data_IF_895056063376
#
_entry.id   IF_895056063376
#
_cell.length_a   1.000
_cell.length_b   1.000
_cell.length_c   1.000
_cell.angle_alpha   90.00
_cell.angle_beta   90.00
_cell.angle_gamma   90.00
#
_symmetry.space_group_name_H-M   'P 1'
#
loop_
_entity.id
_entity.type
_entity.pdbx_description
1 polymer ?
#
# COMPACT_ATOMS: atom_id res chain seq x y z
N UNK A 1 -4.22 54.18 -16.33
CA UNK A 1 -3.98 54.73 -15.18
C UNK A 1 -4.16 54.00 -13.76
N UNK A 2 -3.10 54.15 -13.65
CA UNK A 2 -2.17 54.96 -12.54
C UNK A 2 -2.61 54.77 -11.47
N UNK A 3 -1.47 54.14 -10.92
CA UNK A 3 -1.16 54.13 -9.59
C UNK A 3 -1.55 53.67 -8.22
N UNK A 4 -0.77 52.61 -7.49
CA UNK A 4 0.08 52.88 -6.16
C UNK A 4 -0.60 52.85 -5.24
N UNK A 5 -0.44 51.85 -4.08
CA UNK A 5 0.48 52.54 -2.68
C UNK A 5 1.67 51.46 -2.32
N UNK A 6 2.42 51.90 -1.94
CA UNK A 6 3.56 51.72 -1.63
C UNK A 6 3.45 51.12 0.16
N UNK A 7 4.44 50.30 0.73
CA UNK A 7 4.70 50.53 2.63
C UNK A 7 4.53 50.46 3.53
N UNK A 8 4.83 49.60 4.49
CA UNK A 8 5.43 50.05 5.52
C UNK A 8 5.97 48.80 6.43
N UNK A 9 7.22 48.61 6.32
CA UNK A 9 8.26 47.86 7.13
C UNK A 9 8.23 48.97 8.53
N UNK A 10 8.08 48.06 9.25
CA UNK A 10 8.34 48.10 10.76
C UNK A 10 9.26 47.97 11.80
N UNK A 11 10.82 47.72 11.82
CA UNK A 11 11.76 47.53 12.24
C UNK A 11 11.65 47.22 13.92
N UNK A 12 11.90 46.24 14.78
CA UNK A 12 11.86 46.44 16.02
C UNK A 12 13.21 46.15 16.33
N UNK A 13 14.18 46.82 17.06
CA UNK A 13 15.13 46.52 17.45
C UNK A 13 15.40 45.92 18.60
N UNK A 14 16.74 44.88 18.71
CA UNK A 14 17.40 44.07 19.89
C UNK A 14 17.85 45.25 20.46
N UNK A 15 17.47 45.02 22.02
CA UNK A 15 18.23 46.25 22.98
C UNK A 15 18.50 44.78 24.55
N UNK A 16 20.13 45.21 24.84
CA UNK A 16 20.73 44.11 25.87
C UNK A 16 20.59 43.98 27.25
N UNK A 17 20.74 42.92 27.49
CA UNK A 17 21.34 42.14 28.93
C UNK A 17 22.09 43.40 29.78
N UNK A 18 21.55 43.47 31.13
CA UNK A 18 22.95 43.42 32.05
C UNK A 18 22.66 42.32 33.04
N UNK A 19 24.26 41.85 32.68
CA UNK A 19 24.82 40.80 34.09
C UNK A 19 24.68 41.12 35.50
N UNK A 20 24.13 39.83 36.38
CA UNK A 20 24.14 40.30 37.23
C UNK A 20 25.02 39.73 38.59
N UNK A 21 26.24 39.12 39.17
CA UNK A 21 27.58 39.02 39.49
C UNK A 21 27.27 38.01 40.41
N UNK A 22 27.75 36.70 41.04
CA UNK A 22 27.84 36.12 41.70
C UNK A 22 28.14 37.23 43.25
N UNK A 23 27.89 36.61 44.69
CA UNK A 23 28.54 36.63 45.74
C UNK A 23 27.98 35.83 46.96
N UNK A 24 28.93 34.90 47.36
CA UNK A 24 28.74 34.06 48.33
C UNK A 24 28.09 34.93 49.90
N UNK A 25 27.29 33.89 50.78
CA UNK A 25 27.32 34.06 51.93
C UNK A 25 26.96 32.49 52.72
N UNK A 26 27.47 31.90 53.33
CA UNK A 26 27.68 31.37 53.94
C UNK A 26 27.00 31.29 55.34
N UNK A 27 25.98 30.25 56.27
CA UNK A 27 25.99 30.08 57.57
C UNK A 27 25.12 29.35 58.44
N UNK A 28 25.40 28.00 58.44
CA UNK A 28 24.79 27.34 59.85
C UNK A 28 23.41 28.10 60.31
N UNK A 29 22.19 27.03 60.30
CA UNK A 29 21.92 26.65 61.71
C UNK A 29 21.37 25.05 61.83
N UNK A 30 21.79 24.49 62.79
CA UNK A 30 21.74 23.28 62.91
C UNK A 30 20.08 22.96 63.89
N UNK A 31 19.88 21.47 63.49
CA UNK A 31 19.24 20.47 64.35
C UNK A 31 17.78 20.83 64.88
N UNK A 32 16.59 20.12 65.16
CA UNK A 32 15.55 19.84 65.52
C UNK A 32 14.86 18.36 64.84
N UNK A 33 15.45 16.97 65.38
CA UNK A 33 14.57 15.63 65.08
C UNK A 33 13.41 16.03 65.50
N UNK A 34 12.14 15.24 64.81
CA UNK A 34 11.28 14.15 65.24
C UNK A 34 10.44 13.43 63.92
N UNK A 35 11.08 12.56 64.06
CA UNK A 35 10.75 10.93 63.37
C UNK A 35 9.30 11.14 63.03
N UNK A 36 8.52 10.85 62.11
CA UNK A 36 7.30 10.49 61.97
C UNK A 36 6.68 9.48 60.49
N UNK A 37 7.04 8.57 60.64
CA UNK A 37 6.96 7.46 60.01
C UNK A 37 5.73 7.29 59.06
N UNK A 38 4.43 7.70 58.01
CA UNK A 38 3.70 7.14 57.74
C UNK A 38 4.13 6.34 56.42
N UNK A 39 3.68 5.31 56.72
CA UNK A 39 4.19 4.56 55.56
C UNK A 39 2.73 5.09 54.80
N UNK A 40 3.00 5.22 53.43
CA UNK A 40 2.43 5.00 52.81
C UNK A 40 2.79 4.31 51.70
N UNK A 41 2.10 3.05 52.10
CA UNK A 41 2.25 1.72 51.09
C UNK A 41 1.48 2.04 49.98
N UNK A 42 2.24 2.50 48.39
CA UNK A 42 1.84 2.45 47.28
C UNK A 42 1.83 1.02 46.90
N UNK A 43 0.53 0.77 46.97
CA UNK A 43 0.19 -0.53 46.28
C UNK A 43 0.17 0.21 44.72
N UNK A 44 1.38 -0.26 44.23
CA UNK A 44 2.02 -0.20 42.33
C UNK A 44 0.82 -1.39 42.35
N UNK A 45 -0.61 -1.38 41.96
CA UNK A 45 -1.23 -2.30 40.80
C UNK A 45 -0.33 -2.03 39.53
N UNK A 46 0.77 -2.44 39.16
CA UNK A 46 0.98 -2.74 37.55
C UNK A 46 -0.36 -3.21 36.86
N UNK A 47 -0.90 -2.12 36.66
CA UNK A 47 -1.29 -1.84 35.32
C UNK A 47 -0.66 -2.54 34.14
N UNK A 48 -0.08 -3.50 33.77
CA UNK A 48 0.33 -4.23 32.83
C UNK A 48 -0.14 -3.33 32.09
N UNK A 49 0.35 -2.83 31.13
CA UNK A 49 0.20 -1.71 29.51
C UNK A 49 0.56 -3.03 29.03
N UNK A 50 0.29 -3.59 28.10
CA UNK A 50 0.27 -4.44 26.96
C UNK A 50 1.04 -3.67 26.18
N UNK A 51 3.10 -3.62 26.53
CA UNK A 51 3.90 -3.38 25.63
C UNK A 51 3.86 -4.14 24.30
N UNK A 52 3.48 -3.43 23.09
CA UNK A 52 3.63 -4.30 22.33
C UNK A 52 4.14 -5.80 21.96
N UNK A 53 3.34 -6.92 21.77
CA UNK A 53 3.21 -8.27 21.70
C UNK A 53 4.70 -8.51 20.57
N UNK A 54 4.95 -7.57 19.92
CA UNK A 54 6.21 -7.66 18.74
C UNK A 54 7.63 -7.81 19.51
N UNK A 55 7.59 -6.79 20.54
CA UNK A 55 8.88 -6.87 21.06
C UNK A 55 9.41 -7.94 22.28
N UNK A 56 8.49 -8.64 22.74
CA UNK A 56 8.46 -9.45 23.98
C UNK A 56 8.76 -11.20 23.74
N UNK A 57 8.96 -11.43 22.29
CA UNK A 57 9.05 -12.79 21.76
C UNK A 57 9.99 -12.44 20.34
N UNK A 58 11.71 -11.90 21.30
CA UNK A 58 12.94 -11.90 20.33
C UNK A 58 12.92 -11.50 18.64
N UNK A 59 12.57 -9.99 18.69
CA UNK A 59 11.99 -8.93 17.67
C UNK A 59 12.20 -10.03 16.01
N UNK A 60 10.44 -9.93 16.42
CA UNK A 60 10.30 -11.08 14.80
C UNK A 60 9.87 -9.65 14.15
N UNK A 61 10.20 -9.45 12.65
CA UNK A 61 10.28 -8.64 12.42
C UNK A 61 8.57 -8.51 11.33
N UNK A 62 7.86 -7.20 11.48
CA UNK A 62 6.87 -7.29 10.84
C UNK A 62 6.78 -7.59 8.47
N UNK A 63 6.08 -8.45 8.00
CA UNK A 63 6.50 -8.22 7.14
C UNK A 63 5.00 -8.36 6.09
N UNK A 64 4.68 -7.40 5.16
CA UNK A 64 3.35 -7.19 4.55
C UNK A 64 3.35 -8.84 3.85
N UNK A 65 1.74 -9.32 3.89
CA UNK A 65 1.23 -10.17 3.53
C UNK A 65 0.56 -10.45 2.35
N UNK A 66 -0.44 -8.83 2.75
CA UNK A 66 -1.42 -8.63 1.42
C UNK A 66 -1.36 -7.23 1.49
N UNK A 67 -1.29 -6.42 0.63
CA UNK A 67 -1.80 -5.14 1.04
C UNK A 67 -2.21 -4.60 -0.50
N UNK A 68 -2.58 -3.13 -0.41
CA UNK A 68 -3.32 -3.02 -1.86
C UNK A 68 -3.32 -1.51 -1.27
N UNK A 69 -3.01 -1.00 -2.87
CA UNK A 69 -3.03 0.93 -2.91
C UNK A 69 -4.57 1.39 -3.14
N UNK A 70 -4.10 2.30 -2.44
CA UNK A 70 -5.91 2.94 -2.14
C UNK A 70 -5.98 4.56 -2.94
N UNK A 71 -6.96 4.78 -3.35
CA UNK A 71 -7.41 5.93 -4.31
C UNK A 71 -8.86 6.66 -3.36
N UNK A 72 -8.96 7.76 -4.41
CA UNK A 72 -10.47 8.36 -3.99
C UNK A 72 -11.37 7.84 -5.04
N UNK A 73 -12.85 7.89 -4.97
CA UNK A 73 -13.48 7.63 -6.16
C UNK A 73 -13.97 8.77 -6.55
N UNK A 74 -14.60 8.98 -7.59
CA UNK A 74 -15.28 10.04 -8.14
C UNK A 74 -16.37 10.37 -6.84
N UNK A 75 -16.62 11.92 -6.88
CA UNK A 75 -17.51 12.19 -5.72
C UNK A 75 -19.02 12.16 -6.18
N UNK A 76 -19.13 11.56 -6.89
CA UNK A 76 -20.85 11.19 -7.64
C UNK A 76 -20.66 9.69 -7.16
N UNK A 77 -19.54 8.81 -6.84
CA UNK A 77 -19.39 7.57 -6.55
C UNK A 77 -18.58 7.22 -5.32
N UNK A 78 -19.10 8.40 -4.51
CA UNK A 78 -18.66 7.98 -2.99
C UNK A 78 -20.18 6.92 -2.30
N UNK A 79 -19.84 5.93 -1.65
CA UNK A 79 -20.41 5.34 -1.29
C UNK A 79 -20.79 5.63 0.63
N UNK A 80 -21.95 5.95 0.75
CA UNK A 80 -22.04 6.24 2.10
C UNK A 80 -22.19 4.81 2.91
N UNK A 81 -22.00 4.84 4.00
CA UNK A 81 -21.86 3.50 5.05
C UNK A 81 -22.37 4.36 6.46
N UNK A 82 -23.43 3.64 6.91
CA UNK A 82 -24.32 4.01 8.49
C UNK A 82 -24.53 2.65 9.19
N UNK A 83 -24.37 2.30 10.36
CA UNK A 83 -24.55 1.43 10.89
C UNK A 83 -24.33 0.09 10.11
N UNK A 84 -23.11 -0.40 9.66
CA UNK A 84 -23.06 -1.60 8.64
C UNK A 84 -21.74 -1.97 8.70
N UNK A 85 -21.76 -3.40 8.79
CA UNK A 85 -20.18 -4.27 8.78
C UNK A 85 -19.49 -4.58 7.11
N UNK A 86 -18.74 -3.93 7.05
CA UNK A 86 -18.20 -4.46 5.53
C UNK A 86 -17.11 -6.04 5.97
N UNK A 87 -16.84 -6.94 5.52
CA UNK A 87 -16.32 -7.79 5.43
C UNK A 87 -15.00 -7.92 4.07
N UNK A 88 -14.27 -8.00 4.43
CA UNK A 88 -12.99 -7.40 3.03
C UNK A 88 -12.45 -9.35 2.79
N UNK A 89 -12.49 -9.82 2.12
CA UNK A 89 -12.12 -11.01 1.74
C UNK A 89 -10.35 -10.42 0.68
N UNK A 90 -9.03 -11.02 1.18
CA UNK A 90 -8.04 -10.86 0.78
C UNK A 90 -7.27 -12.09 0.61
N UNK A 91 -6.47 -12.37 -0.42
CA UNK A 91 -5.82 -13.51 -0.27
C UNK A 91 -4.02 -13.42 0.39
N UNK A 92 -3.62 -13.66 1.11
CA UNK A 92 -2.50 -13.14 1.70
C UNK A 92 -1.34 -14.44 1.13
N UNK A 93 0.12 -13.90 1.00
CA UNK A 93 0.83 -14.34 0.16
C UNK A 93 1.70 -15.39 0.96
N UNK A 94 2.12 -14.78 2.37
CA UNK A 94 2.94 -15.84 3.84
C UNK A 94 2.13 -15.97 4.69
N UNK A 95 1.75 -16.89 5.21
CA UNK A 95 1.53 -17.32 6.89
C UNK A 95 2.32 -17.13 7.87
N UNK A 96 1.54 -16.89 9.27
CA UNK A 96 2.43 -16.85 10.48
C UNK A 96 1.27 -17.48 11.19
N UNK A 97 1.62 -17.26 13.15
CA UNK A 97 0.56 -17.62 13.83
C UNK A 97 0.38 -15.95 14.71
N UNK A 98 0.83 -14.91 14.02
CA UNK A 98 0.15 -13.73 14.23
C UNK A 98 -0.13 -12.66 13.11
N UNK A 99 -0.73 -11.72 13.65
CA UNK A 99 -1.36 -11.13 12.35
C UNK A 99 -1.75 -9.43 12.63
N UNK A 100 -1.62 -8.72 12.00
CA UNK A 100 -2.17 -7.35 12.45
C UNK A 100 -2.48 -6.30 10.79
N UNK A 101 -3.59 -5.92 11.18
CA UNK A 101 -4.33 -5.33 10.08
C UNK A 101 -4.03 -3.75 9.94
N UNK A 102 -4.24 -3.53 8.74
CA UNK A 102 -3.74 -1.59 8.58
C UNK A 102 -5.16 -1.08 7.87
N UNK A 103 -5.58 -0.33 8.79
CA UNK A 103 -7.05 0.65 7.98
C UNK A 103 -6.52 1.50 7.79
N UNK A 104 -6.66 2.44 6.39
CA UNK A 104 -6.36 3.49 6.10
C UNK A 104 -7.62 4.80 5.98
N UNK A 105 -7.56 5.88 6.64
CA UNK A 105 -8.65 6.93 6.10
C UNK A 105 -7.71 7.91 5.35
N UNK A 106 -6.64 7.57 4.49
CA UNK A 106 -6.08 8.62 3.61
C UNK A 106 -6.81 9.45 2.71
N UNK A 107 -7.45 9.56 1.95
CA UNK A 107 -8.33 9.94 1.04
C UNK A 107 -9.90 10.30 2.12
N UNK A 108 -9.83 10.77 3.15
CA UNK A 108 -11.39 10.65 4.32
C UNK A 108 -10.99 12.37 4.42
N UNK A 109 -12.11 13.15 4.19
CA UNK A 109 -12.45 14.63 4.71
C UNK A 109 -12.61 14.62 6.19
N UNK A 110 -13.27 13.40 6.94
CA UNK A 110 -13.32 13.56 8.55
C UNK A 110 -12.69 12.32 8.72
N UNK A 111 -12.61 12.59 9.95
CA UNK A 111 -12.56 11.42 11.34
C UNK A 111 -13.27 10.00 10.88
N UNK A 112 -12.50 8.97 10.51
CA UNK A 112 -13.28 7.58 9.89
C UNK A 112 -13.26 7.00 11.88
N UNK A 113 -14.55 6.78 12.20
CA UNK A 113 -14.52 5.85 13.72
C UNK A 113 -14.94 4.46 12.75
N UNK A 114 -14.04 3.69 13.85
CA UNK A 114 -14.19 2.04 13.88
C UNK A 114 -14.77 1.98 15.02
N UNK A 115 -15.63 0.65 14.67
CA UNK A 115 -16.34 0.41 15.85
C UNK A 115 -15.74 -0.81 16.66
N UNK A 116 -15.58 -1.66 15.81
CA UNK A 116 -14.66 -3.24 16.18
C UNK A 116 -14.34 -3.77 14.73
N UNK A 117 -13.16 -4.23 15.15
CA UNK A 117 -12.30 -5.27 13.76
C UNK A 117 -12.44 -7.00 14.08
N UNK A 118 -12.44 -7.71 13.03
CA UNK A 118 -12.47 -8.56 13.07
C UNK A 118 -11.69 -9.59 11.97
N UNK A 119 -10.71 -10.50 12.07
CA UNK A 119 -10.37 -11.42 11.53
C UNK A 119 -10.62 -12.73 11.40
N UNK A 120 -10.88 -13.52 10.04
CA UNK A 120 -10.91 -15.08 10.28
C UNK A 120 -10.57 -15.80 9.27
N UNK A 121 -10.19 -16.69 8.86
CA UNK A 121 -10.14 -17.22 7.70
C UNK A 121 -11.58 -17.40 6.77
N UNK A 122 -11.29 -17.01 5.87
CA UNK A 122 -11.97 -16.80 5.00
C UNK A 122 -12.99 -17.95 4.21
N UNK A 123 -14.46 -18.22 4.57
CA UNK A 123 -15.25 -19.66 3.88
C UNK A 123 -15.69 -19.38 2.72
N UNK A 124 -17.05 -19.85 1.60
CA UNK A 124 -17.70 -19.57 1.08
C UNK A 124 -18.30 -17.81 0.71
N UNK A 125 -18.12 -17.56 -0.30
CA UNK A 125 -18.92 -16.47 0.31
C UNK A 125 -18.42 -15.04 0.63
N UNK A 126 -19.40 -14.79 1.83
CA UNK A 126 -19.24 -14.17 2.75
C UNK A 126 -19.56 -14.51 3.97
N UNK A 127 -19.23 -15.55 4.25
CA UNK A 127 -19.00 -16.64 5.19
C UNK A 127 -17.39 -17.05 5.86
N UNK A 128 -17.32 -17.07 7.16
CA UNK A 128 -16.15 -16.83 8.10
C UNK A 128 -15.75 -18.49 8.36
N UNK A 129 -15.03 -19.68 8.51
CA UNK A 129 -14.44 -20.74 8.79
C UNK A 129 -14.48 -20.53 10.34
N UNK A 130 -15.75 -21.30 11.14
CA UNK A 130 -16.27 -21.26 12.46
C UNK A 130 -14.84 -22.07 13.04
N UNK A 131 -14.90 -20.79 14.20
CA UNK A 131 -13.61 -21.14 15.13
C UNK A 131 -12.34 -20.42 14.98
N UNK A 132 -13.25 -19.94 13.70
CA UNK A 132 -10.90 -18.52 13.42
C UNK A 132 -11.19 -17.62 13.98
N UNK A 133 -12.55 -17.02 14.10
CA UNK A 133 -12.61 -15.49 14.28
C UNK A 133 -12.15 -15.09 15.81
N UNK A 134 -11.30 -14.07 15.38
CA UNK A 134 -10.32 -13.12 15.75
C UNK A 134 -10.68 -11.66 16.52
N UNK A 135 -11.20 -11.32 17.38
CA UNK A 135 -11.28 -9.53 17.86
C UNK A 135 -9.82 -9.08 17.44
N UNK A 136 -10.22 -7.79 16.79
CA UNK A 136 -8.51 -6.66 16.81
C UNK A 136 -9.14 -5.92 17.55
N UNK A 137 -7.38 -5.26 18.35
CA UNK A 137 -7.48 -3.89 19.12
C UNK A 137 -6.85 -3.09 18.38
N UNK A 138 -6.78 -2.09 18.99
CA UNK A 138 -5.88 -0.91 18.56
C UNK A 138 -5.61 -0.06 19.97
N UNK A 139 -4.17 -0.67 20.77
CA UNK A 139 -3.81 0.15 21.59
C UNK A 139 -4.70 -0.35 23.02
N UNK A 140 -5.08 -1.70 22.72
CA UNK A 140 -6.04 -2.32 23.93
C UNK A 140 -7.50 -1.94 23.35
N UNK A 141 -7.84 -1.12 22.78
CA UNK A 141 -9.25 -0.39 22.60
C UNK A 141 -9.88 -1.34 21.41
N UNK A 142 -10.68 -1.76 21.38
CA UNK A 142 -11.83 -2.35 20.06
C UNK A 142 -12.42 -1.80 19.11
N UNK A 143 -12.44 -0.24 19.87
CA UNK A 143 -12.83 0.68 18.78
C UNK A 143 -11.75 2.02 18.34
N UNK A 144 -11.69 2.51 17.30
CA UNK A 144 -11.02 3.54 17.04
C UNK A 144 -11.01 4.66 16.28
N UNK A 145 -10.80 5.67 16.85
CA UNK A 145 -10.90 7.53 15.74
C UNK A 145 -9.79 7.38 14.40
N UNK A 146 -9.99 7.35 13.39
CA UNK A 146 -8.60 7.90 12.21
C UNK A 146 -9.08 8.94 11.65
N UNK A 147 -7.80 9.98 12.21
CA UNK A 147 -7.87 11.08 11.58
C UNK A 147 -7.78 11.31 10.07
N UNK A 148 -8.21 12.01 9.37
CA UNK A 148 -8.15 12.34 7.66
C UNK A 148 -6.68 12.20 7.60
N UNK A 149 -6.66 11.88 6.63
CA UNK A 149 -5.18 11.36 6.00
C UNK A 149 -4.40 10.18 6.75
N UNK A 150 -5.01 9.60 7.82
CA UNK A 150 -4.35 9.06 8.34
C UNK A 150 -4.09 7.17 8.35
N UNK A 151 -3.28 6.34 9.08
CA UNK A 151 -3.61 5.22 8.73
C UNK A 151 -3.14 4.75 10.17
N UNK A 152 -4.17 3.60 10.86
CA UNK A 152 -4.21 2.86 11.66
C UNK A 152 -3.48 1.77 11.61
N UNK A 153 -2.72 1.18 12.81
CA UNK A 153 -2.34 -0.20 12.61
C UNK A 153 -2.68 -0.97 13.88
N UNK A 154 -3.74 -2.07 13.96
CA UNK A 154 -4.00 -2.46 14.80
C UNK A 154 -2.72 -3.68 16.05
N UNK A 155 -3.08 -3.73 16.81
CA UNK A 155 -2.03 -4.57 18.44
C UNK A 155 -2.36 -5.41 17.61
N UNK A 156 -0.56 -6.08 17.46
CA UNK A 156 -0.71 -8.08 17.22
C UNK A 156 -1.49 -8.78 17.86
N UNK A 157 -2.37 -9.97 17.16
CA UNK A 157 -3.29 -11.06 17.33
C UNK A 157 -2.48 -12.34 16.99
N UNK A 158 -2.55 -12.78 18.16
CA UNK A 158 -2.60 -14.28 17.71
C UNK A 158 -3.70 -15.02 17.20
N UNK A 159 -2.89 -15.31 15.47
CA UNK A 159 -4.12 -15.75 14.54
C UNK A 159 -3.42 -16.26 13.28
N UNK A 160 -3.65 -17.84 13.71
CA UNK A 160 -2.46 -19.09 12.75
C UNK A 160 -3.32 -18.93 11.37
N UNK A 161 -2.60 -18.40 10.76
CA UNK A 161 -3.07 -18.96 9.14
C UNK A 161 -2.05 -19.22 8.00
N UNK A 162 -1.96 -20.20 6.97
CA UNK A 162 -1.08 -20.56 6.27
C UNK A 162 -0.96 -19.32 4.72
N UNK A 163 0.17 -18.87 4.29
CA UNK A 163 0.42 -18.31 3.31
C UNK A 163 -0.59 -19.01 1.86
N UNK A 164 -0.84 -17.96 0.99
CA UNK A 164 -1.96 -18.48 0.16
C UNK A 164 -3.12 -18.67 0.78
N UNK A 165 -3.69 -18.10 1.79
CA UNK A 165 -4.77 -18.66 2.41
C UNK A 165 -5.76 -17.23 2.05
N UNK A 166 -6.80 -17.24 1.80
CA UNK A 166 -8.20 -16.23 1.89
C UNK A 166 -8.47 -16.20 3.44
N UNK A 167 -8.00 -15.20 3.78
CA UNK A 167 -8.85 -13.92 4.75
C UNK A 167 -9.63 -13.26 4.98
N UNK A 168 -10.72 -12.98 6.04
CA UNK A 168 -11.88 -12.05 6.04
C UNK A 168 -11.25 -11.32 7.22
N UNK A 169 -11.15 -9.99 7.03
CA UNK A 169 -11.26 -8.68 7.74
C UNK A 169 -12.77 -8.15 7.84
N UNK A 170 -13.30 -8.11 9.10
CA UNK A 170 -14.70 -7.61 9.23
C UNK A 170 -14.54 -6.47 9.99
N UNK A 171 -15.05 -4.98 9.69
CA UNK A 171 -14.71 -3.95 10.23
C UNK A 171 -16.25 -3.03 10.04
N UNK A 172 -16.78 -2.94 11.43
CA UNK A 172 -18.17 -2.27 11.69
C UNK A 172 -18.00 -0.72 11.88
N UNK A 173 -19.02 0.38 11.17
CA UNK A 173 -18.93 1.18 10.75
C UNK A 173 -20.28 1.58 11.79
N UNK A 174 -20.33 2.15 12.73
CA UNK A 174 -21.22 2.49 13.59
C UNK A 174 -22.22 3.87 13.00
N UNK A 175 -21.00 4.57 12.69
CA UNK A 175 -21.82 6.32 12.33
C UNK A 175 -21.90 6.46 10.82
N UNK A 176 -22.06 7.66 10.71
CA UNK A 176 -22.34 7.77 9.16
C UNK A 176 -20.81 7.61 8.56
N UNK A 177 -20.46 7.54 7.54
CA UNK A 177 -19.19 7.56 7.26
C UNK A 177 -19.08 7.46 5.46
N UNK A 178 -18.26 8.71 4.89
CA UNK A 178 -17.90 8.33 3.51
C UNK A 178 -17.07 7.62 2.84
N UNK A 179 -17.21 6.64 1.93
CA UNK A 179 -16.06 5.79 1.20
C UNK A 179 -15.15 6.26 0.35
N UNK A 180 -14.63 7.71 1.13
CA UNK A 180 -13.39 8.27 0.14
C UNK A 180 -11.94 7.71 0.35
N UNK A 181 -11.59 6.32 1.01
CA UNK A 181 -10.70 5.99 0.69
C UNK A 181 -10.74 4.59 0.23
N UNK A 182 -10.86 3.71 -0.88
CA UNK A 182 -10.91 2.87 -1.41
C UNK A 182 -10.41 2.22 -2.29
N UNK A 183 -9.91 1.11 -2.83
CA UNK A 183 -9.84 0.64 -4.64
C UNK A 183 -10.39 0.82 -5.84
N UNK A 184 -10.36 0.74 -6.97
CA UNK A 184 -11.10 0.80 -7.97
C UNK A 184 -10.91 -0.73 -9.09
N UNK A 185 -11.53 -1.52 -9.63
CA UNK A 185 -11.46 -2.53 -10.46
C UNK A 185 -10.95 -3.50 -9.73
N UNK A 186 -10.71 -3.34 -8.38
CA UNK A 186 -10.52 -4.86 -7.21
C UNK A 186 -10.73 -4.93 -6.17
N UNK A 187 -11.15 -6.05 -5.98
CA UNK A 187 -11.82 -5.95 -4.28
C UNK A 187 -12.84 -7.64 -4.20
N UNK A 188 -12.84 -7.95 -2.80
CA UNK A 188 -14.23 -8.59 -2.69
C UNK A 188 -14.46 -8.03 -1.51
N UNK A 189 -15.48 -7.80 -1.23
CA UNK A 189 -16.32 -7.17 0.30
C UNK A 189 -17.77 -7.57 0.34
N UNK A 190 -17.95 -7.84 1.57
CA UNK A 190 -19.74 -7.94 1.47
C UNK A 190 -20.36 -6.71 2.52
N UNK A 191 -21.13 -6.43 2.41
CA UNK A 191 -21.55 -5.20 3.20
C UNK A 191 -22.96 -5.27 3.61
N UNK A 192 -23.06 -5.88 4.93
CA UNK A 192 -24.17 -5.93 5.82
C UNK A 192 -24.72 -4.96 6.89
N UNK A 193 -25.45 -5.27 7.18
CA UNK A 193 -26.67 -4.07 8.22
C UNK A 193 -25.80 -4.42 9.29
N UNK A 194 -25.81 -3.26 10.67
CA UNK A 194 -25.19 -3.78 11.74
C UNK A 194 -24.55 -4.07 12.12
N UNK A 195 -23.71 -4.41 13.26
CA UNK A 195 -22.15 -5.15 13.63
C UNK A 195 -22.52 -6.61 13.71
N UNK A 196 -22.09 -7.15 12.49
CA UNK A 196 -21.84 -8.29 12.51
C UNK A 196 -20.55 -8.93 12.49
N UNK A 197 -19.28 -8.48 13.01
CA UNK A 197 -18.32 -8.51 12.61
C UNK A 197 -17.78 -9.67 13.41
N UNK A 198 -18.30 -10.75 14.02
CA UNK A 198 -17.92 -11.88 14.28
C UNK A 198 -19.00 -13.26 13.88
N UNK A 199 -20.01 -13.07 12.98
CA UNK A 199 -21.35 -13.75 12.61
C UNK A 199 -20.52 -14.51 11.53
N UNK A 200 -21.17 -15.91 11.51
CA UNK A 200 -20.17 -16.99 10.11
C UNK A 200 -21.07 -16.51 9.06
N UNK A 201 -21.82 -16.15 9.03
CA UNK A 201 -22.57 -15.85 7.48
C UNK A 201 -23.39 -14.18 7.70
N UNK A 202 -23.18 -14.01 6.53
CA UNK A 202 -23.57 -12.13 6.64
C UNK A 202 -24.67 -12.54 5.60
N UNK A 203 -26.23 -13.19 6.05
CA UNK A 203 -27.28 -13.13 4.96
C UNK A 203 -27.86 -11.61 4.61
N UNK A 204 -27.94 -12.22 3.46
CA UNK A 204 -28.32 -10.76 2.70
C UNK A 204 -27.67 -9.54 2.46
N UNK A 205 -25.58 -10.05 2.41
CA UNK A 205 -24.94 -8.78 2.11
C UNK A 205 -25.39 -8.80 0.70
N UNK A 206 -25.03 -7.64 0.32
CA UNK A 206 -24.72 -7.14 -1.08
C UNK A 206 -22.66 -7.32 -1.13
N UNK A 207 -22.44 -7.63 -2.58
CA UNK A 207 -21.27 -7.36 -2.78
C UNK A 207 -20.80 -6.09 -3.35
N UNK A 208 -19.21 -5.62 -2.95
CA UNK A 208 -18.85 -4.95 -3.64
C UNK A 208 -17.74 -5.17 -4.49
N UNK A 209 -17.12 -4.59 -5.46
CA UNK A 209 -15.94 -4.87 -6.30
C UNK A 209 -14.56 -4.06 -6.06
N UNK A 210 -14.40 -3.58 -4.19
CA UNK A 210 -13.53 -3.07 -3.93
C UNK A 210 -13.33 -3.09 -2.32
N UNK A 211 -12.21 -2.50 -1.78
CA UNK A 211 -11.90 -2.61 -0.90
C UNK A 211 -11.53 -1.56 0.27
N UNK A 212 -12.95 -1.13 0.33
CA UNK A 212 -12.85 0.42 1.41
C UNK A 212 -11.90 0.28 2.67
N UNK A 213 -10.68 0.89 3.02
CA UNK A 213 -10.55 1.19 4.09
C UNK A 213 -8.91 0.27 4.34
N UNK A 214 -9.77 -1.18 4.03
CA UNK A 214 -8.19 -1.95 4.53
C UNK A 214 -7.22 -1.80 3.66
N UNK A 215 -5.86 -1.55 4.39
CA UNK A 215 -4.81 -1.37 3.84
C UNK A 215 -3.79 -2.20 3.46
N UNK A 216 -3.81 -3.60 4.34
CA UNK A 216 -2.92 -4.51 4.41
C UNK A 216 -3.31 -5.07 5.36
N UNK A 217 -2.67 -6.80 5.03
CA UNK A 217 -2.43 -7.28 6.56
C UNK A 217 -1.01 -7.80 6.22
N UNK A 218 -0.21 -7.86 7.84
CA UNK A 218 0.56 -7.64 8.17
C UNK A 218 0.81 -9.17 8.75
N UNK A 219 1.80 -9.84 8.59
CA UNK A 219 2.55 -11.09 9.58
C UNK A 219 4.06 -11.04 10.26
N UNK A 220 4.02 -11.63 10.97
CA UNK A 220 5.12 -11.97 11.97
C UNK A 220 6.19 -12.54 11.25
N UNK A 221 7.38 -12.72 10.86
CA UNK A 221 7.90 -13.09 10.00
C UNK A 221 9.63 -13.89 10.92
N UNK A 222 10.62 -14.41 10.78
CA UNK A 222 12.20 -14.76 10.68
C UNK A 222 12.58 -13.54 10.51
N UNK A 223 13.89 -13.22 11.59
CA UNK A 223 14.77 -11.87 11.23
C UNK A 223 15.18 -11.47 9.93
N UNK A 224 15.28 -12.92 9.19
CA UNK A 224 15.54 -12.52 7.56
C UNK A 224 14.18 -12.47 6.76
N UNK A 225 13.11 -11.73 7.11
CA UNK A 225 11.88 -11.54 6.64
C UNK A 225 11.87 -10.44 5.95
N UNK A 226 11.54 -10.24 4.72
CA UNK A 226 11.20 -9.42 3.97
C UNK A 226 9.96 -9.54 3.07
N UNK A 227 9.59 -7.50 2.60
CA UNK A 227 8.37 -7.90 1.78
C UNK A 227 9.10 -7.27 0.25
N UNK A 228 8.15 -8.04 -0.92
CA UNK A 228 8.43 -7.30 -2.33
C UNK A 228 6.90 -6.52 -2.65
N UNK A 229 7.09 -5.81 -3.06
CA UNK A 229 5.98 -4.59 -3.73
C UNK A 229 6.26 -4.62 -4.89
N UNK A 230 4.70 -5.11 -5.22
CA UNK A 230 4.47 -4.69 -6.57
C UNK A 230 4.03 -3.79 -6.85
N UNK A 231 4.64 -2.71 -7.43
CA UNK A 231 4.15 -1.26 -7.88
C UNK A 231 4.31 -0.66 -9.00
N UNK A 232 2.86 -0.55 -9.43
CA UNK A 232 2.62 -0.93 -10.90
C UNK A 232 0.63 -0.32 -11.13
N UNK A 233 0.27 -1.00 -12.47
CA UNK A 233 -0.69 -0.27 -12.73
C UNK A 233 -1.65 -1.56 -12.76
N UNK A 234 -2.95 -1.78 -13.99
CA UNK A 234 -3.88 -2.59 -14.17
C UNK A 234 -3.64 -3.94 -15.00
N UNK A 235 -1.71 -4.02 -14.97
CA UNK A 235 -1.79 -5.27 -15.64
C UNK A 235 -1.47 -6.05 -14.77
N UNK A 236 -1.22 -5.48 -13.76
CA UNK A 236 -0.69 -6.23 -12.44
C UNK A 236 -1.77 -6.74 -11.41
N UNK A 237 -3.28 -5.89 -11.93
CA UNK A 237 -4.30 -6.35 -11.41
C UNK A 237 -5.09 -7.61 -12.05
N UNK A 238 -5.17 -7.79 -13.24
CA UNK A 238 -5.78 -8.01 -14.10
C UNK A 238 -4.83 -9.47 -14.38
N UNK A 239 -4.04 -9.82 -14.37
CA UNK A 239 -2.72 -10.98 -14.36
C UNK A 239 -2.30 -11.89 -12.60
N UNK A 240 -2.68 -10.87 -11.89
CA UNK A 240 -2.22 -11.15 -10.40
C UNK A 240 -1.08 -11.78 -10.65
N UNK A 241 0.28 -11.46 -11.11
CA UNK A 241 1.60 -12.13 -11.05
C UNK A 241 2.11 -11.69 -9.43
N UNK A 242 1.85 -10.97 -8.67
CA UNK A 242 1.95 -10.87 -7.38
C UNK A 242 1.79 -12.55 -6.64
N UNK A 243 0.20 -12.64 -6.86
CA UNK A 243 0.14 -14.05 -6.31
C UNK A 243 1.08 -15.36 -7.17
N UNK A 244 0.99 -15.12 -8.68
CA UNK A 244 1.76 -15.98 -9.16
C UNK A 244 2.85 -16.60 -8.77
N UNK A 245 3.51 -14.99 -8.25
CA UNK A 245 5.46 -15.27 -7.48
C UNK A 245 5.04 -15.62 -6.20
N UNK A 246 4.20 -15.35 -5.27
CA UNK A 246 4.31 -15.94 -4.02
C UNK A 246 3.85 -17.44 -4.02
N UNK A 247 3.22 -18.07 -4.93
CA UNK A 247 2.75 -19.47 -5.50
C UNK A 247 4.31 -20.31 -5.65
N UNK A 248 5.04 -19.61 -6.60
CA UNK A 248 6.13 -19.67 -6.77
C UNK A 248 7.56 -19.77 -5.95
N UNK A 249 7.13 -18.91 -4.81
CA UNK A 249 8.44 -18.83 -3.55
C UNK A 249 7.87 -20.32 -2.55
N UNK A 250 6.84 -19.95 -2.35
CA UNK A 250 6.01 -21.54 -1.52
C UNK A 250 6.76 -23.01 -2.28
N UNK A 251 6.46 -23.07 -3.38
CA UNK A 251 6.85 -24.13 -4.09
C UNK A 251 7.96 -24.03 -3.86
N UNK A 252 9.55 -23.30 -3.76
CA UNK A 252 10.75 -23.07 -3.45
C UNK A 252 10.99 -23.54 -2.48
N UNK A 253 9.96 -23.38 -1.12
CA UNK A 253 9.85 -23.12 0.35
C UNK A 253 10.99 -22.15 0.53
N UNK A 254 10.64 -21.26 -0.14
CA UNK A 254 11.01 -19.42 0.06
C UNK A 254 10.25 -19.50 1.69
N UNK A 255 9.64 -18.68 2.50
CA UNK A 255 9.22 -18.80 3.31
C UNK A 255 9.46 -17.38 4.03
N UNK A 256 9.74 -17.02 3.83
CA UNK A 256 10.48 -15.51 4.47
C UNK A 256 10.27 -14.17 3.84
N UNK A 257 9.67 -14.33 2.72
CA UNK A 257 9.50 -12.81 2.13
C UNK A 257 7.52 -13.21 1.78
N UNK A 258 7.38 -11.97 2.23
CA UNK A 258 5.83 -11.35 1.63
C UNK A 258 5.78 -11.01 0.30
N UNK A 259 4.81 -11.11 -0.03
CA UNK A 259 4.55 -10.61 -1.48
C UNK A 259 3.12 -9.69 -1.81
N UNK A 260 3.30 -8.01 -1.85
CA UNK A 260 1.74 -7.14 -1.49
C UNK A 260 1.74 -6.57 -2.95
N UNK A 261 0.73 -6.26 -3.37
CA UNK A 261 0.31 -5.21 -4.36
C UNK A 261 -0.49 -4.14 -4.09
N UNK A 262 0.76 -2.99 -4.56
CA UNK A 262 0.27 -1.65 -4.57
C UNK A 262 -0.31 -1.22 -5.78
N UNK A 263 -0.78 -1.82 -6.97
CA UNK A 263 -1.00 -1.63 -7.89
C UNK A 263 -2.32 -0.97 -8.24
N UNK A 264 -2.34 -0.15 -8.78
CA UNK A 264 -4.02 1.47 -9.16
C UNK A 264 -4.40 1.23 -10.55
N UNK A 265 -5.02 0.50 -10.93
CA UNK A 265 -5.42 0.71 -12.65
C UNK A 265 -5.56 1.94 -12.76
N UNK A 266 -4.79 2.32 -14.36
CA UNK A 266 -4.84 3.54 -15.19
C UNK A 266 -3.70 4.05 -14.73
N UNK A 267 -3.09 3.67 -13.86
CA UNK A 267 -1.86 4.53 -12.69
C UNK A 267 -0.70 5.06 -13.99
N UNK A 268 -0.41 5.96 -13.28
CA UNK A 268 1.02 6.37 -14.34
C UNK A 268 2.41 6.75 -12.96
N UNK A 269 3.87 7.04 -13.80
CA UNK A 269 4.54 7.30 -13.06
C UNK A 269 4.29 8.67 -12.82
N UNK A 270 4.47 9.14 -13.65
CA UNK A 270 4.57 11.26 -13.38
C UNK A 270 3.25 11.87 -13.01
N UNK A 271 2.11 11.50 -14.01
CA UNK A 271 1.15 12.63 -13.78
C UNK A 271 -0.02 11.29 -12.40
N UNK A 272 -0.38 12.92 -11.59
CA UNK A 272 -1.86 12.28 -11.19
C UNK A 272 -3.04 11.99 -11.72
N UNK A 273 -3.92 11.12 -11.48
CA UNK A 273 -4.82 10.72 -12.15
C UNK A 273 -6.14 12.72 -12.26
N UNK A 274 -6.24 12.66 -13.97
CA UNK A 274 -7.11 13.56 -14.28
C UNK A 274 -8.14 13.06 -15.40
N UNK A 275 -9.23 13.23 -15.69
CA UNK A 275 -9.82 13.18 -16.91
C UNK A 275 -9.61 14.14 -18.32
N UNK A 276 -10.38 13.70 -19.24
CA UNK A 276 -10.12 14.48 -20.37
C UNK A 276 -10.65 15.81 -20.29
N UNK A 277 -11.45 16.11 -19.83
CA UNK A 277 -12.17 17.10 -19.25
C UNK A 277 -12.45 17.82 -18.26
N UNK A 278 -11.63 17.23 -17.14
CA UNK A 278 -11.11 17.92 -15.64
C UNK A 278 -10.70 17.06 -14.28
N UNK A 279 -10.80 17.34 -13.51
CA UNK A 279 -10.09 16.27 -12.22
C UNK A 279 -11.20 15.14 -12.35
N UNK A 280 -10.12 14.27 -12.37
CA UNK A 280 -10.78 12.45 -12.57
C UNK A 280 -9.83 11.39 -11.48
N UNK A 281 -10.14 11.49 -9.86
CA UNK A 281 -9.23 11.03 -9.52
C UNK A 281 -9.09 9.30 -8.97
N UNK A 282 -10.08 8.39 -10.15
CA UNK A 282 -10.10 7.18 -10.07
C UNK A 282 -8.95 6.46 -10.38
N UNK A 283 -8.00 7.07 -11.13
CA UNK A 283 -6.72 6.37 -11.20
C UNK A 283 -5.74 6.75 -9.74
N UNK A 284 -5.77 6.81 -9.42
CA UNK A 284 -4.82 7.49 -8.13
C UNK A 284 -3.61 8.57 -8.35
N UNK A 285 -3.03 8.70 -7.23
CA UNK A 285 -1.62 9.52 -7.24
C UNK A 285 -0.85 8.96 -8.51
N UNK A 286 0.31 9.74 -8.81
CA UNK A 286 1.39 9.17 -9.48
C UNK A 286 2.14 8.11 -9.05
N UNK A 287 3.21 7.24 -9.53
CA UNK A 287 3.76 6.44 -8.57
C UNK A 287 4.95 7.31 -7.70
N UNK A 288 5.54 8.43 -8.66
CA UNK A 288 6.30 9.14 -7.85
C UNK A 288 5.23 9.99 -6.10
N UNK A 289 4.07 10.54 -6.64
CA UNK A 289 3.84 11.07 -5.58
C UNK A 289 3.29 9.97 -4.01
N UNK A 290 2.96 8.89 -4.40
CA UNK A 290 2.32 7.74 -3.66
C UNK A 290 3.79 6.64 -3.12
N UNK A 291 4.75 6.67 -3.69
CA UNK A 291 6.05 5.81 -3.30
C UNK A 291 6.31 5.66 -1.85
N UNK A 292 5.85 6.92 -0.78
CA UNK A 292 6.49 6.98 0.24
C UNK A 292 5.36 6.12 0.77
N UNK A 293 4.27 6.40 0.57
CA UNK A 293 2.81 5.94 1.73
C UNK A 293 2.81 4.13 1.07
N UNK A 294 2.86 3.95 0.17
CA UNK A 294 2.36 2.79 -0.77
C UNK A 294 3.73 1.63 -0.73
N UNK A 295 4.82 2.11 -0.68
CA UNK A 295 5.99 1.66 -0.82
C UNK A 295 7.28 1.39 0.42
N UNK A 296 7.29 2.95 1.08
CA UNK A 296 8.24 2.63 2.16
C UNK A 296 7.44 2.07 3.46
N UNK A 297 5.87 2.62 3.42
CA UNK A 297 4.72 2.08 4.18
C UNK A 297 4.84 0.82 4.78
N UNK A 298 5.25 -0.13 3.69
CA UNK A 298 5.25 -1.17 4.14
C UNK A 298 6.33 -1.96 4.85
N UNK A 299 5.39 -2.87 5.72
CA UNK A 299 6.82 -3.24 6.74
C UNK A 299 7.48 -4.42 6.22
N UNK A 300 8.81 -4.36 6.60
CA UNK A 300 9.94 -5.02 6.07
C UNK A 300 9.86 -4.55 4.59
N UNK A 301 9.91 -3.98 3.90
CA UNK A 301 9.91 -3.65 2.32
C UNK A 301 11.57 -3.88 2.47
N UNK A 302 11.83 -4.40 1.24
CA UNK A 302 12.81 -5.00 0.68
C UNK A 302 13.29 -4.89 -0.73
N UNK A 303 12.21 -5.11 -1.27
CA UNK A 303 12.69 -5.19 -2.77
C UNK A 303 10.88 -4.87 -3.53
N UNK A 304 11.25 -3.69 -4.61
CA UNK A 304 10.03 -3.37 -5.05
C UNK A 304 10.33 -3.95 -6.76
N UNK A 305 9.53 -4.43 -7.06
CA UNK A 305 9.02 -4.47 -8.88
C UNK A 305 7.85 -3.84 -9.33
N UNK A 306 8.51 -2.62 -10.13
CA UNK A 306 7.66 -1.71 -10.77
C UNK A 306 7.31 -2.00 -12.39
N UNK A 307 5.98 -1.81 -12.33
CA UNK A 307 5.86 -2.10 -13.43
C UNK A 307 4.58 -1.24 -14.14
N UNK A 308 5.13 0.12 -14.96
CA UNK A 308 4.22 1.12 -15.17
C UNK A 308 5.45 1.79 -16.63
N UNK A 309 4.32 2.74 -17.01
CA UNK A 309 4.27 3.49 -18.19
C UNK A 309 3.95 3.07 -19.38
N UNK A 310 3.16 2.86 -19.58
CA UNK A 310 2.03 2.51 -20.68
C UNK A 310 0.84 3.18 -20.74
N UNK A 311 0.41 3.50 -19.24
CA UNK A 311 -0.78 4.84 -19.75
C UNK A 311 -0.12 6.21 -19.67
N UNK A 312 1.17 6.13 -19.52
CA UNK A 312 2.15 7.74 -19.54
C UNK A 312 2.33 7.99 -20.84
N UNK A 313 2.33 6.59 -21.81
CA UNK A 313 2.55 6.52 -23.19
C UNK A 313 0.97 7.13 -23.76
N UNK A 314 0.46 5.95 -23.43
CA UNK A 314 -0.77 5.53 -24.29
C UNK A 314 -2.13 6.54 -23.83
N UNK A 315 -2.15 6.72 -22.80
CA UNK A 315 -2.97 7.40 -22.28
C UNK A 315 -3.57 8.68 -22.31
N UNK A 316 -2.75 9.43 -22.53
CA UNK A 316 -3.07 10.75 -22.92
C UNK A 316 -3.56 11.42 -24.36
N UNK A 317 -4.86 12.02 -24.51
CA UNK A 317 -5.58 12.23 -25.38
C UNK A 317 -6.93 11.05 -25.39
N UNK A 318 -6.49 9.82 -24.67
CA UNK A 318 -7.25 8.28 -24.80
C UNK A 318 -8.31 8.74 -23.66
N UNK A 319 -8.32 9.00 -22.24
CA UNK A 319 -8.63 8.98 -20.92
C UNK A 319 -7.99 10.01 -20.09
N UNK A 320 -6.78 10.54 -20.41
CA UNK A 320 -5.89 11.38 -19.96
C UNK A 320 -6.22 12.91 -20.59
N UNK A 321 -5.92 13.79 -20.09
CA UNK A 321 -5.25 15.53 -21.03
C UNK A 321 -4.60 14.95 -21.66
N UNK A 322 -4.68 15.26 -23.19
CA UNK A 322 -3.88 15.60 -24.33
C UNK A 322 -2.52 16.19 -24.39
N UNK A 323 -2.32 17.38 -23.23
CA UNK A 323 -1.52 17.88 -22.53
C UNK A 323 -0.63 17.49 -22.15
N UNK A 324 -0.80 16.35 -21.12
CA UNK A 324 0.07 15.44 -20.70
C UNK A 324 0.70 14.57 -21.20
N UNK A 325 1.08 14.95 -22.43
CA UNK A 325 2.07 13.45 -23.01
C UNK A 325 3.38 14.33 -22.84
N UNK A 326 3.70 12.67 -22.24
CA UNK A 326 5.39 12.71 -21.80
C UNK A 326 6.08 12.41 -23.00
N UNK A 327 7.70 12.67 -22.97
CA UNK A 327 9.05 12.16 -23.73
C UNK A 327 9.36 11.06 -22.93
N UNK A 328 10.14 10.09 -23.67
CA UNK A 328 10.90 8.89 -23.38
C UNK A 328 11.63 9.42 -22.05
N UNK A 329 12.44 10.71 -22.20
CA UNK A 329 13.48 10.97 -21.93
C UNK A 329 12.51 11.93 -20.70
N UNK A 330 12.00 11.99 -20.37
CA UNK A 330 10.21 12.33 -19.32
C UNK A 330 10.35 11.37 -18.17
N UNK A 331 9.89 10.07 -18.74
CA UNK A 331 10.02 8.64 -18.15
C UNK A 331 11.16 8.09 -17.79
N UNK A 332 12.63 8.02 -18.36
CA UNK A 332 13.43 8.14 -17.77
C UNK A 332 13.91 9.01 -15.93
N UNK A 333 13.81 10.12 -16.39
CA UNK A 333 13.85 10.93 -15.45
C UNK A 333 13.13 10.38 -14.17
N UNK A 334 11.84 10.42 -14.87
CA UNK A 334 11.46 9.98 -13.22
C UNK A 334 11.55 8.19 -12.78
N UNK A 335 11.49 7.19 -13.86
CA UNK A 335 12.58 6.07 -13.16
C UNK A 335 13.22 6.03 -12.37
N UNK A 336 14.93 7.16 -12.56
CA UNK A 336 15.97 7.57 -12.16
C UNK A 336 15.11 8.01 -10.79
N UNK A 337 14.71 8.76 -10.53
CA UNK A 337 14.16 9.56 -9.48
C UNK A 337 13.32 8.58 -8.64
N UNK A 338 12.73 7.54 -8.87
CA UNK A 338 12.10 6.30 -8.21
C UNK A 338 13.10 5.38 -7.46
N UNK A 339 14.40 4.78 -8.35
CA UNK A 339 15.66 4.10 -7.70
C UNK A 339 16.87 5.02 -6.91
N UNK A 340 16.57 5.84 -7.01
CA UNK A 340 17.26 6.45 -6.25
C UNK A 340 16.85 7.06 -4.75
N UNK A 341 15.57 7.05 -4.66
CA UNK A 341 14.60 7.04 -3.59
C UNK A 341 14.64 5.94 -3.05
N UNK A 342 14.31 4.65 -3.84
CA UNK A 342 14.29 3.56 -3.24
C UNK A 342 15.97 2.97 -2.45
N UNK A 343 16.89 3.44 -3.43
CA UNK A 343 18.21 2.78 -3.08
C UNK A 343 18.61 4.00 -1.90
N UNK A 344 18.33 5.24 -1.48
CA UNK A 344 18.70 5.75 -0.26
C UNK A 344 18.01 5.29 1.09
N UNK A 345 16.90 4.50 0.91
CA UNK A 345 16.12 3.17 1.58
C UNK A 345 17.11 1.92 1.56
N UNK A 346 17.65 1.64 0.79
CA UNK A 346 18.54 0.58 0.85
C UNK A 346 17.57 -0.76 0.08
N UNK A 347 16.67 -0.29 -0.34
CA UNK A 347 15.60 -0.91 -1.45
C UNK A 347 15.96 -1.63 -2.42
N UNK A 348 16.11 -2.28 -2.99
CA UNK A 348 16.04 -2.69 -4.78
C UNK A 348 14.84 -2.76 -5.46
N UNK A 349 15.28 -2.34 -6.40
CA UNK A 349 14.52 -2.14 -7.51
C UNK A 349 14.82 -3.07 -9.08
N UNK A 350 13.37 -3.67 -9.23
CA UNK A 350 13.31 -4.48 -10.37
C UNK A 350 12.11 -3.69 -11.54
N UNK A 351 12.18 -3.27 -12.64
CA UNK A 351 11.66 -2.99 -13.83
C UNK A 351 11.18 -4.48 -14.04
N UNK A 352 9.73 -4.43 -14.81
CA UNK A 352 9.11 -5.36 -15.47
C UNK A 352 9.17 -4.06 -16.91
N UNK A 353 9.58 -4.83 -17.69
CA UNK A 353 9.18 -4.34 -19.53
C UNK A 353 7.59 -3.91 -19.80
N UNK A 354 7.25 -3.11 -20.45
CA UNK A 354 5.99 -2.84 -20.67
C UNK A 354 5.78 -3.87 -21.74
N UNK A 355 4.48 -4.39 -21.55
CA UNK A 355 4.19 -5.52 -22.33
C UNK A 355 3.35 -5.03 -23.81
N UNK A 356 3.14 -5.69 -24.67
CA UNK A 356 2.49 -5.47 -26.17
C UNK A 356 0.94 -5.23 -25.75
N UNK A 357 1.02 -3.96 -26.91
CA UNK A 357 -0.72 -3.62 -26.79
C UNK A 357 -1.39 -3.52 -28.24
N UNK A 358 -0.78 -4.22 -29.10
CA UNK A 358 -1.21 -4.42 -30.46
C UNK A 358 -2.57 -4.84 -30.46
N UNK A 359 -3.67 -4.48 -31.03
CA UNK A 359 -4.93 -5.17 -31.79
C UNK A 359 -5.76 -4.52 -30.47
N UNK A 360 -5.48 -3.85 -29.88
CA UNK A 360 -6.46 -3.01 -28.45
C UNK A 360 -7.45 -2.45 -29.18
N UNK A 361 -8.62 -2.43 -28.52
CA UNK A 361 -9.47 -2.27 -29.66
C UNK A 361 -10.70 -1.39 -28.18
N UNK A 362 -10.52 -1.53 -27.41
CA UNK A 362 -11.39 -0.91 -26.17
C UNK A 362 -11.30 0.58 -26.54
N UNK A 363 -9.85 0.79 -26.15
CA UNK A 363 -9.06 2.08 -25.72
C UNK A 363 -8.61 2.85 -27.11
N UNK A 364 -9.61 3.58 -27.70
CA UNK A 364 -9.35 3.81 -29.11
C UNK A 364 -8.30 4.97 -28.76
N UNK A 365 -7.13 5.19 -29.98
CA UNK A 365 -5.93 6.03 -29.98
C UNK A 365 -4.91 5.08 -29.31
N UNK A 366 -5.00 4.57 -28.36
CA UNK A 366 -4.08 3.68 -27.11
C UNK A 366 -2.83 2.89 -28.48
N UNK A 367 -3.63 2.15 -29.06
CA UNK A 367 -2.57 1.24 -30.43
C UNK A 367 -2.37 1.86 -31.64
N UNK A 368 -1.20 2.59 -31.49
CA UNK A 368 -1.04 3.69 -32.37
C UNK A 368 0.30 2.90 -32.68
N UNK A 369 1.38 3.33 -34.00
CA UNK A 369 2.84 3.02 -34.57
C UNK A 369 3.73 3.97 -33.58
N UNK A 370 3.11 5.10 -33.02
CA UNK A 370 4.30 5.88 -31.94
C UNK A 370 4.34 5.77 -30.76
N UNK A 371 2.82 5.11 -30.19
CA UNK A 371 3.13 4.65 -28.89
C UNK A 371 3.42 3.07 -28.69
N UNK A 372 3.57 2.31 -29.99
CA UNK A 372 4.42 1.52 -29.70
C UNK A 372 5.83 1.61 -29.97
N UNK A 373 6.49 2.51 -30.91
CA UNK A 373 7.93 2.76 -31.10
C UNK A 373 8.29 3.49 -29.46
N UNK A 374 7.51 4.17 -28.69
CA UNK A 374 7.87 4.51 -27.39
C UNK A 374 7.68 3.50 -26.79
N UNK A 375 7.18 2.46 -26.75
CA UNK A 375 6.93 1.48 -25.59
C UNK A 375 8.20 0.48 -25.78
N UNK A 376 8.52 0.68 -27.53
CA UNK A 376 9.55 -0.62 -27.53
C UNK A 376 10.91 0.31 -27.44
N UNK A 377 10.90 1.93 -27.35
CA UNK A 377 12.21 2.61 -26.86
C UNK A 377 12.79 2.51 -25.51
N UNK A 378 11.58 3.04 -24.63
CA UNK A 378 11.65 2.61 -23.39
C UNK A 378 12.07 0.92 -22.69
N UNK A 379 11.65 0.38 -23.45
CA UNK A 379 11.91 -1.21 -23.01
C UNK A 379 13.37 -1.51 -23.54
N UNK A 380 14.14 -0.89 -24.42
CA UNK A 380 15.12 -0.77 -24.37
C UNK A 380 15.74 -0.42 -23.81
N UNK A 381 15.78 0.45 -23.02
CA UNK A 381 16.44 1.59 -22.09
C UNK A 381 16.24 0.90 -20.74
N UNK A 382 15.10 0.08 -20.66
CA UNK A 382 14.93 -0.61 -19.21
C UNK A 382 16.05 -1.79 -19.13
N UNK A 383 16.23 -2.39 -20.42
CA UNK A 383 16.90 -3.95 -20.90
C UNK A 383 18.76 -3.54 -20.18
N UNK A 384 18.72 -2.09 -20.97
CA UNK A 384 19.90 -1.70 -21.19
C UNK A 384 20.81 -0.91 -20.81
N UNK A 385 20.37 -0.26 -19.61
CA UNK A 385 20.81 0.84 -19.10
C UNK A 385 21.48 1.01 -17.96
N UNK A 386 21.39 -0.57 -17.17
CA UNK A 386 22.12 -1.10 -15.79
C UNK A 386 21.23 -0.29 -14.51
N UNK A 387 20.63 0.65 -15.13
CA UNK A 387 20.07 1.32 -13.56
C UNK A 387 19.27 0.91 -12.68
N UNK A 388 18.69 -0.70 -13.27
CA UNK A 388 18.01 -0.95 -12.23
C UNK A 388 18.41 -2.42 -11.46
N UNK A 389 18.28 -2.68 -10.40
CA UNK A 389 18.98 -3.86 -10.01
C UNK A 389 18.64 -5.72 -10.57
N UNK A 390 17.25 -5.26 -11.86
CA UNK A 390 16.49 -6.20 -11.90
C UNK A 390 15.87 -6.04 -12.77
N UNK A 391 15.81 -6.89 -14.33
CA UNK A 391 14.66 -6.76 -15.44
C UNK A 391 14.11 -8.02 -15.57
N UNK A 392 12.92 -7.52 -15.42
CA UNK A 392 11.83 -9.23 -15.43
C UNK A 392 11.40 -8.68 -17.14
N UNK A 393 11.84 -9.29 -17.94
CA UNK A 393 11.41 -9.14 -19.22
C UNK A 393 9.82 -9.54 -19.58
N UNK A 394 8.42 -8.92 -19.29
CA UNK A 394 7.27 -9.02 -19.45
C UNK A 394 7.05 -9.03 -20.84
N UNK A 395 7.60 -8.26 -21.77
CA UNK A 395 7.57 -7.87 -22.87
C UNK A 395 7.92 -9.23 -23.74
N UNK A 396 8.77 -9.60 -23.75
CA UNK A 396 9.51 -10.85 -23.88
C UNK A 396 9.03 -12.52 -23.67
N UNK A 397 8.02 -12.28 -22.74
CA UNK A 397 7.47 -13.40 -21.55
C UNK A 397 6.07 -13.30 -22.35
N UNK A 398 5.39 -12.50 -22.73
CA UNK A 398 3.91 -12.17 -23.17
C UNK A 398 3.50 -12.23 -24.37
N UNK A 399 4.45 -11.66 -25.23
CA UNK A 399 4.45 -11.21 -26.39
C UNK A 399 4.28 -12.54 -27.65
N UNK A 400 3.09 -12.49 -28.73
CA UNK A 400 3.62 -13.34 -29.38
C UNK A 400 4.51 -13.10 -30.32
N UNK A 401 5.64 -14.53 -30.50
CA UNK A 401 6.80 -14.38 -31.43
C UNK A 401 6.20 -13.92 -33.18
N UNK A 402 5.40 -14.17 -33.63
CA UNK A 402 4.34 -14.35 -34.67
C UNK A 402 3.89 -12.71 -35.31
N UNK A 403 3.82 -12.20 -33.86
CA UNK A 403 3.52 -10.52 -33.78
C UNK A 403 3.51 -10.01 -32.88
N UNK A 404 4.77 -9.81 -32.73
CA UNK A 404 5.31 -9.16 -31.36
C UNK A 404 5.36 -8.08 -31.08
N UNK A 405 4.19 -7.02 -31.57
CA UNK A 405 3.15 -6.29 -31.00
C UNK A 405 2.03 -6.37 -30.18
N UNK A 406 1.93 -7.95 -30.38
CA UNK A 406 0.71 -8.10 -29.44
C UNK A 406 0.63 -9.49 -28.56
N UNK A 407 -0.44 -9.32 -27.44
CA UNK A 407 -0.11 -9.95 -26.93
C UNK A 407 -0.39 -11.58 -27.09
N UNK A 408 0.44 -12.93 -26.72
CA UNK A 408 0.16 -14.17 -27.05
C UNK A 408 -1.33 -14.53 -26.76
N UNK A 409 -2.07 -15.11 -27.27
CA UNK A 409 -3.51 -15.59 -27.05
C UNK A 409 -3.91 -16.28 -25.68
N UNK A 410 -3.03 -17.08 -25.46
CA UNK A 410 -3.26 -17.47 -24.31
C UNK A 410 -2.96 -16.99 -23.16
N UNK A 411 -2.04 -15.71 -23.32
CA UNK A 411 -1.68 -14.99 -21.88
C UNK A 411 -2.97 -13.79 -21.98
N UNK A 412 -3.58 -13.31 -22.73
CA UNK A 412 -4.43 -12.13 -23.48
C UNK A 412 -5.82 -12.22 -22.99
N UNK A 413 -5.99 -11.67 -21.64
CA UNK A 413 -7.50 -11.54 -21.08
C UNK A 413 -8.92 -10.75 -22.31
N UNK A 414 -8.55 -11.17 -23.22
CA UNK A 414 -9.76 -10.73 -24.31
C UNK A 414 -9.38 -9.70 -24.95
N UNK A 415 -9.12 -8.36 -24.23
CA UNK A 415 -9.11 -6.98 -24.56
C UNK A 415 -7.92 -6.68 -25.58
N UNK A 416 -6.69 -7.34 -25.66
CA UNK A 416 -5.78 -7.72 -26.41
C UNK A 416 -4.50 -6.18 -25.41
N UNK A 417 -4.64 -5.70 -24.48
CA UNK A 417 -3.41 -5.04 -23.55
C UNK A 417 -3.61 -5.68 -22.43
N UNK A 418 -4.74 -6.44 -21.31
CA UNK A 418 -4.12 -6.99 -20.00
C UNK A 418 -3.16 -8.31 -20.37
N UNK A 419 -2.70 -8.89 -19.33
CA UNK A 419 -2.54 -10.19 -19.42
C UNK A 419 -4.00 -10.50 -18.42
N UNK A 420 -3.92 -11.67 -19.07
CA UNK A 420 -4.60 -12.61 -18.00
C UNK A 420 -3.76 -13.52 -16.72
N UNK A 421 -4.52 -14.89 -16.21
CA UNK A 421 -3.99 -15.72 -15.04
C UNK A 421 -2.53 -16.13 -15.60
N UNK A 422 -2.69 -16.56 -16.72
CA UNK A 422 -1.96 -17.35 -17.61
C UNK A 422 -0.84 -16.93 -17.88
N UNK A 423 -0.94 -15.13 -18.05
CA UNK A 423 0.64 -14.38 -18.59
C UNK A 423 0.98 -13.72 -17.18
N UNK A 424 0.04 -13.70 -16.00
CA UNK A 424 1.30 -13.71 -14.69
C UNK A 424 1.53 -14.33 -14.27
N UNK A 425 1.35 -15.96 -13.94
CA UNK A 425 2.04 -17.06 -14.24
C UNK A 425 3.53 -17.05 -15.15
N UNK A 426 3.11 -16.37 -16.41
CA UNK A 426 4.28 -15.88 -17.19
C UNK A 426 5.77 -15.32 -16.41
N UNK A 427 5.09 -13.91 -16.13
CA UNK A 427 5.91 -13.07 -15.91
C UNK A 427 6.37 -13.22 -14.65
N UNK A 428 5.41 -14.34 -13.55
CA UNK A 428 6.01 -14.53 -12.05
C UNK A 428 7.20 -15.77 -12.25
N UNK A 429 7.09 -16.53 -14.05
CA UNK A 429 8.62 -17.17 -14.13
C UNK A 429 10.05 -16.37 -14.80
N UNK A 430 9.58 -15.51 -15.23
CA UNK A 430 11.15 -14.30 -15.53
C UNK A 430 11.25 -13.81 -14.37
N UNK A 431 10.66 -13.58 -13.62
CA UNK A 431 11.34 -13.03 -12.19
C UNK A 431 12.29 -13.80 -12.12
N UNK A 432 13.84 -13.41 -11.60
CA UNK A 432 14.79 -13.76 -11.00
C UNK A 432 14.86 -13.96 -9.65
N UNK A 433 14.61 -14.99 -9.14
CA UNK A 433 14.21 -15.06 -7.40
C UNK A 433 15.95 -14.97 -6.75
N UNK A 434 17.10 -14.90 -6.99
CA UNK A 434 18.30 -15.04 -6.89
C UNK A 434 18.40 -13.11 -7.07
N UNK A 435 17.84 -12.61 -7.38
CA UNK A 435 17.96 -11.22 -6.73
C UNK A 435 17.10 -11.09 -5.52
N UNK A 436 16.43 -11.86 -4.26
CA UNK A 436 16.04 -11.71 -3.58
C UNK A 436 16.32 -12.39 -1.88
N UNK A 437 17.66 -12.76 -2.35
CA UNK A 437 18.70 -13.51 -1.25
C UNK A 437 19.58 -12.43 -1.26
N UNK A 438 19.49 -12.21 0.13
CA UNK A 438 20.37 -10.60 0.63
C UNK A 438 22.10 -10.59 0.33
N UNK A 439 22.31 -9.90 -0.44
CA UNK A 439 23.86 -9.31 -0.57
C UNK A 439 24.15 -8.32 0.41
N UNK A 440 23.91 -9.42 2.09
CA UNK A 440 24.38 -8.68 3.35
C UNK A 440 25.19 -9.56 3.84
N UNK A 441 26.01 -10.55 3.13
CA UNK A 441 27.52 -11.27 3.88
C UNK A 441 28.59 -10.63 3.01
N UNK A 442 28.80 -9.34 3.47
CA UNK A 442 30.35 -9.08 3.74
C UNK A 442 30.46 -8.55 4.16
#
# INVERSE_FOLDING_TARGET
MCRLWLAMASIVRFSALPSFRKDRLFRNFAAGTYVAAVGALFVLTSMGVAHDAWADKGRALAVGSWATGHMTPLPSSVVQYSNQTLREVVHTSIGSDRVRVRIANTFGSATLHIGSVHIALAGSGSSIVPGTDQSLTFGGSESIDIPAGAVALSDAADFRQHGLTDVAVSIYLPGAVAGETTTFFQGTTFLASGNQVAAIDLPGASALGEWPFLFGVDVSAPDDGATVVAFADSATIVSQWPNALAERLAAKHIRNLGVVSVALAGNRLLHNSAGPSGPDPRWGQSLLTRFDRDVLGQPGVKHVIVWIGLNDIAGPGAFYPASEVVSQADLIAGFRQLIARAHEQGLTVQACTISPMGGNTSLPGFDTPEHEAARVALNHWIRTSGEFDGVVDADVALRDPAAPTRLLAIYDSGDHLHPNLAGGRAIARAIDLKRFESRWSD
#
